data_IF_687353977207
#
_entry.id   IF_687353977207
#
_cell.length_a   1.000
_cell.length_b   1.000
_cell.length_c   1.000
_cell.angle_alpha   90.00
_cell.angle_beta   90.00
_cell.angle_gamma   90.00
#
_symmetry.space_group_name_H-M   'P 1'
#
loop_
_entity.id
_entity.type
_entity.pdbx_description
1 polymer ?
#
# COMPACT_ATOMS: atom_id res chain seq x y z
N UNK A 1 -15.25 -18.97 -16.60
CA UNK A 1 -15.37 -19.16 -15.43
C UNK A 1 -14.01 -19.51 -14.99
N UNK A 2 -12.91 -18.58 -14.21
CA UNK A 2 -11.63 -18.13 -14.04
C UNK A 2 -11.40 -19.57 -13.06
N UNK A 3 -10.71 -20.34 -13.05
CA UNK A 3 -10.62 -21.54 -11.70
C UNK A 3 -10.19 -20.70 -10.83
N UNK A 4 -10.77 -21.07 -9.63
CA UNK A 4 -10.51 -20.56 -8.00
C UNK A 4 -9.28 -20.73 -7.63
N UNK A 5 -8.33 -21.61 -8.25
CA UNK A 5 -7.27 -21.74 -7.89
C UNK A 5 -6.27 -21.17 -8.15
N UNK A 6 -6.46 -20.66 -9.60
CA UNK A 6 -5.60 -19.82 -10.66
C UNK A 6 -6.00 -18.04 -10.10
N UNK A 7 -6.82 -17.72 -9.83
CA UNK A 7 -6.85 -16.97 -8.68
C UNK A 7 -6.44 -16.64 -7.60
N UNK A 8 -6.07 -17.67 -6.63
CA UNK A 8 -5.39 -17.75 -5.53
C UNK A 8 -3.58 -17.62 -5.88
N UNK A 9 -3.73 -18.23 -6.67
CA UNK A 9 -2.54 -18.56 -7.11
C UNK A 9 -1.45 -16.98 -7.39
N UNK A 10 -2.79 -16.58 -8.50
CA UNK A 10 -2.67 -15.05 -9.11
C UNK A 10 -2.13 -13.81 -7.83
N UNK A 11 -3.00 -14.14 -6.77
CA UNK A 11 -2.75 -13.10 -6.08
C UNK A 11 -1.72 -13.73 -5.06
N UNK A 12 -1.88 -14.86 -4.87
CA UNK A 12 -0.29 -14.81 -3.83
C UNK A 12 0.90 -14.45 -4.58
N UNK A 13 0.91 -15.00 -5.70
CA UNK A 13 2.45 -14.77 -6.61
C UNK A 13 2.48 -13.19 -6.50
N UNK A 14 1.56 -12.34 -6.85
CA UNK A 14 1.44 -10.97 -6.94
C UNK A 14 1.88 -10.04 -4.99
N UNK A 15 1.90 -10.84 -4.49
CA UNK A 15 1.48 -9.94 -3.07
C UNK A 15 2.83 -9.42 -2.11
N UNK A 16 4.22 -10.22 -2.92
CA UNK A 16 5.37 -9.45 -2.42
C UNK A 16 5.58 -7.96 -2.83
N UNK A 17 4.93 -7.80 -4.39
CA UNK A 17 5.37 -6.66 -5.36
C UNK A 17 3.94 -5.86 -4.77
N UNK A 18 3.28 -6.33 -4.67
CA UNK A 18 1.63 -5.51 -4.33
C UNK A 18 1.91 -4.92 -2.45
N UNK A 19 2.30 -5.53 -1.82
CA UNK A 19 2.81 -4.62 -0.42
C UNK A 19 3.59 -3.57 -0.83
N UNK A 20 5.00 -4.52 -0.85
CA UNK A 20 6.12 -2.97 -1.30
C UNK A 20 5.51 -1.70 -1.74
N UNK A 21 4.82 -1.75 -2.86
CA UNK A 21 4.39 -0.83 -3.65
C UNK A 21 3.33 0.03 -2.31
N UNK A 22 2.32 -0.71 -2.48
CA UNK A 22 1.41 0.11 -1.49
C UNK A 22 2.14 0.64 -0.10
N UNK A 23 3.28 -0.34 0.49
CA UNK A 23 4.11 0.06 1.46
C UNK A 23 4.68 1.18 1.19
N UNK A 24 5.09 1.83 0.23
CA UNK A 24 6.19 2.75 -0.17
C UNK A 24 5.10 3.71 -0.40
N UNK A 25 4.38 3.48 -0.86
CA UNK A 25 3.09 4.92 -1.02
C UNK A 25 2.26 5.26 0.12
N UNK A 26 1.89 4.85 1.28
CA UNK A 26 1.56 5.39 2.16
C UNK A 26 2.53 5.19 3.85
N UNK A 27 4.00 4.82 3.33
CA UNK A 27 4.61 4.28 4.86
C UNK A 27 3.99 4.06 6.20
N UNK A 28 3.46 3.30 5.87
CA UNK A 28 1.99 2.47 7.12
C UNK A 28 2.31 0.93 6.50
N UNK A 29 2.63 0.12 7.35
CA UNK A 29 2.62 -1.46 6.97
C UNK A 29 0.67 -1.76 7.38
N UNK A 30 -0.02 -1.40 8.03
CA UNK A 30 -1.22 -1.66 8.31
C UNK A 30 -2.17 -1.37 7.21
N UNK A 31 -1.89 -0.27 6.85
CA UNK A 31 -2.33 1.13 5.62
C UNK A 31 -2.03 0.00 4.36
N UNK A 32 -0.52 -0.43 4.56
CA UNK A 32 -0.81 -1.41 3.06
C UNK A 32 -1.46 -2.07 3.22
N UNK A 33 -1.21 -3.38 4.02
CA UNK A 33 -1.88 -4.53 4.17
C UNK A 33 -3.38 -4.65 4.31
N UNK A 34 -4.03 -3.96 4.66
CA UNK A 34 -5.14 -3.48 4.43
C UNK A 34 -5.61 -3.04 3.19
N UNK A 35 -5.17 -2.15 2.55
CA UNK A 35 -5.41 -1.85 0.90
C UNK A 35 -5.11 -3.15 -0.17
N UNK A 36 -3.89 -3.88 0.88
CA UNK A 36 -3.89 -5.08 -0.53
C UNK A 36 -4.71 -6.19 -0.21
N UNK A 37 -5.56 -6.23 0.88
CA UNK A 37 -6.72 -7.17 1.42
C UNK A 37 -7.84 -6.46 0.70
N UNK A 38 -8.00 -5.57 0.65
CA UNK A 38 -9.16 -4.64 0.30
C UNK A 38 -9.00 -5.12 -1.57
N UNK A 39 -7.88 -5.05 -2.27
CA UNK A 39 -7.90 -5.11 -3.32
C UNK A 39 -7.96 -6.94 -4.02
N UNK A 40 -7.60 -7.51 -2.71
CA UNK A 40 -7.74 -9.43 -2.91
C UNK A 40 -9.33 -9.25 -2.61
N UNK A 41 -10.14 -8.87 -1.64
CA UNK A 41 -11.45 -8.93 -2.20
C UNK A 41 -12.41 -8.09 -3.37
N UNK A 42 -12.07 -7.40 -3.64
CA UNK A 42 -12.32 -7.08 -5.29
C UNK A 42 -12.06 -7.52 -5.82
N UNK A 43 -10.79 -8.23 -6.10
CA UNK A 43 -10.34 -9.43 -7.11
C UNK A 43 -11.25 -10.49 -7.06
N UNK A 44 -11.53 -11.45 -5.85
CA UNK A 44 -12.53 -11.97 -5.63
C UNK A 44 -13.74 -11.87 -6.09
N UNK A 45 -14.20 -10.84 -6.15
CA UNK A 45 -15.54 -10.64 -6.96
C UNK A 45 -15.71 -10.62 -8.37
N UNK A 46 -15.04 -9.56 -8.18
CA UNK A 46 -14.39 -9.25 -10.06
C UNK A 46 -13.83 -9.93 -11.19
N UNK A 47 -13.27 -10.65 -11.11
CA UNK A 47 -12.10 -11.87 -11.70
C UNK A 47 -13.07 -12.67 -12.38
N UNK A 48 -13.90 -13.41 -11.56
CA UNK A 48 -14.67 -14.98 -11.90
C UNK A 48 -15.56 -14.37 -13.38
N UNK A 49 -16.23 -13.29 -12.87
CA UNK A 49 -17.40 -12.40 -13.73
C UNK A 49 -16.60 -11.81 -15.02
N UNK A 50 -15.74 -10.88 -14.82
CA UNK A 50 -15.31 -10.52 -15.74
C UNK A 50 -13.49 -10.69 -16.75
N UNK A 51 -13.29 -12.15 -16.13
CA UNK A 51 -11.74 -12.00 -16.44
C UNK A 51 -11.08 -11.82 -15.60
N UNK A 52 -9.72 -12.23 -15.70
CA UNK A 52 -8.52 -11.27 -15.06
C UNK A 52 -7.72 -10.34 -15.66
N UNK A 53 -7.29 -9.33 -14.75
CA UNK A 53 -6.39 -8.43 -15.48
C UNK A 53 -5.22 -8.88 -16.41
N UNK A 54 -4.65 -8.62 -17.15
CA UNK A 54 -3.76 -8.60 -17.80
C UNK A 54 -2.00 -9.12 -17.10
N UNK A 55 -1.89 -7.96 -16.05
CA UNK A 55 -1.29 -8.33 -14.79
C UNK A 55 -2.19 -7.54 -13.53
N UNK A 56 -1.89 -8.80 -12.86
CA UNK A 56 -2.54 -8.96 -11.37
C UNK A 56 -1.99 -7.95 -10.59
N UNK A 57 -1.06 -7.52 -10.80
CA UNK A 57 -0.13 -7.06 -9.54
C UNK A 57 -0.67 -5.56 -9.58
N UNK A 58 -0.01 -5.24 -11.04
CA UNK A 58 -0.13 -3.81 -11.13
C UNK A 58 -1.87 -3.46 -10.96
N UNK A 59 -2.75 -4.40 -11.10
CA UNK A 59 -3.95 -4.50 -10.44
C UNK A 59 -4.11 -4.16 -9.47
N UNK A 60 -3.88 -5.25 -8.28
CA UNK A 60 -4.10 -5.14 -7.28
C UNK A 60 -3.61 -4.32 -6.59
N UNK A 61 -1.97 -3.61 -6.98
CA UNK A 61 -1.57 -2.05 -6.52
C UNK A 61 -2.53 -0.95 -6.80
N UNK A 62 -3.46 -0.97 -8.03
CA UNK A 62 -4.24 0.31 -8.36
C UNK A 62 -4.95 0.49 -7.29
N UNK A 63 -5.96 -0.78 -7.01
CA UNK A 63 -7.40 -1.25 -6.77
C UNK A 63 -6.89 -0.97 -4.78
N UNK A 64 -5.71 -1.81 -4.92
CA UNK A 64 -5.73 -1.36 -2.91
C UNK A 64 -5.49 0.22 -2.65
N UNK A 65 -4.62 0.98 -3.67
CA UNK A 65 -4.25 2.39 -3.55
C UNK A 65 -5.33 3.29 -3.52
N UNK A 66 -6.19 3.21 -4.56
CA UNK A 66 -7.21 4.04 -4.80
C UNK A 66 -8.57 3.18 -3.36
N UNK A 67 -8.79 2.07 -2.96
CA UNK A 67 -9.23 1.79 -2.21
C UNK A 67 -8.70 2.23 -0.59
N UNK A 68 -8.17 2.32 -0.16
CA UNK A 68 -7.34 2.84 1.00
C UNK A 68 -7.40 4.67 1.35
N UNK A 69 -6.86 5.07 -0.11
CA UNK A 69 -6.82 6.86 -0.21
C UNK A 69 -8.30 7.22 -0.11
N UNK A 70 -9.55 6.24 -0.16
CA UNK A 70 -11.20 6.45 -0.19
C UNK A 70 -11.31 6.35 1.35
N UNK A 71 -10.81 5.10 1.93
CA UNK A 71 -11.13 5.22 3.52
C UNK A 71 -10.42 6.56 4.33
N UNK A 72 -9.05 6.66 3.85
CA UNK A 72 -8.65 8.02 4.71
C UNK A 72 -9.31 9.30 4.70
N UNK A 73 -10.02 9.36 2.63
CA UNK A 73 -10.77 10.53 2.86
C UNK A 73 -12.01 10.71 3.59
N UNK A 74 -12.76 9.27 4.12
CA UNK A 74 -13.55 8.70 4.88
C UNK A 74 -13.60 9.25 6.19
N UNK A 75 -12.16 8.60 7.14
CA UNK A 75 -11.92 8.77 8.09
C UNK A 75 -11.67 10.44 8.48
N UNK A 76 -10.60 11.61 7.74
CA UNK A 76 -10.49 12.67 7.54
C UNK A 76 -12.13 13.81 8.09
N UNK A 77 -13.20 13.30 6.97
CA UNK A 77 -14.30 13.79 7.27
C UNK A 77 -15.14 13.40 8.55
N UNK A 78 -14.73 12.10 9.02
CA UNK A 78 -15.35 12.06 10.29
C UNK A 78 -14.65 12.53 11.60
N UNK A 79 -13.59 12.66 11.06
CA UNK A 79 -12.63 13.58 12.48
C UNK A 79 -12.91 15.12 12.34
N UNK A 80 -14.09 15.51 14.13
CA UNK A 80 -13.95 16.74 13.88
C UNK A 80 -12.36 17.84 13.89
N UNK A 81 -12.87 18.86 12.83
CA UNK A 81 -11.67 19.98 12.91
C UNK A 81 -11.14 19.96 14.06
N UNK A 82 -10.03 20.69 14.52
CA UNK A 82 -9.27 21.25 15.48
C UNK A 82 -9.49 22.77 15.49
N UNK A 83 -9.87 23.23 16.39
CA UNK A 83 -10.38 24.92 16.50
C UNK A 83 -9.23 25.41 15.25
N UNK A 84 -9.80 26.32 14.49
CA UNK A 84 -8.86 26.72 14.01
C UNK A 84 -7.31 27.46 14.14
N UNK A 85 -7.44 27.78 15.51
CA UNK A 85 -6.23 28.34 16.12
C UNK A 85 -4.93 27.15 16.36
N UNK A 86 -5.37 25.92 16.02
CA UNK A 86 -4.51 24.77 16.25
C UNK A 86 -4.13 24.55 14.72
N UNK A 87 -3.65 25.08 13.87
CA UNK A 87 -3.47 24.56 12.37
C UNK A 87 -2.62 25.23 11.85
N UNK A 88 -2.11 26.44 12.25
CA UNK A 88 -0.64 26.90 12.46
C UNK A 88 0.52 26.15 13.13
N UNK A 89 0.99 25.79 12.12
CA UNK A 89 2.15 24.82 12.03
C UNK A 89 2.81 24.54 11.29
N UNK A 90 3.75 25.00 10.08
CA UNK A 90 4.63 25.34 9.00
C UNK A 90 5.74 24.39 8.99
N UNK A 91 6.52 23.80 9.65
CA UNK A 91 7.16 22.86 9.59
C UNK A 91 6.96 21.57 9.05
N UNK A 92 7.12 21.23 8.04
CA UNK A 92 7.03 19.98 7.00
C UNK A 92 7.86 18.98 7.69
N UNK A 93 8.57 18.38 8.49
CA UNK A 93 10.07 18.09 8.69
C UNK A 93 10.36 16.41 8.19
N UNK A 94 9.44 15.64 7.32
CA UNK A 94 8.99 14.82 6.86
C UNK A 94 9.80 14.52 5.32
N UNK A 95 9.09 15.43 4.63
CA UNK A 95 9.80 16.15 3.31
C UNK A 95 11.43 15.91 3.24
N UNK A 96 11.95 15.79 3.92
CA UNK A 96 13.30 16.28 3.33
C UNK A 96 14.08 14.97 3.51
N UNK A 97 13.17 13.99 4.47
CA UNK A 97 14.01 12.40 4.92
C UNK A 97 13.20 11.49 3.43
N UNK A 98 12.24 11.72 2.86
CA UNK A 98 11.62 11.40 1.60
C UNK A 98 12.60 11.49 0.37
N UNK A 99 12.70 12.49 0.03
CA UNK A 99 13.49 12.84 -1.12
C UNK A 99 15.30 12.45 -1.39
N UNK A 100 15.35 11.98 0.03
CA UNK A 100 17.40 11.43 0.02
C UNK A 100 16.73 10.11 -0.19
N UNK A 101 15.64 9.26 0.14
CA UNK A 101 15.34 7.94 0.10
C UNK A 101 14.79 7.64 -1.38
N UNK A 102 14.23 8.62 -2.06
CA UNK A 102 13.77 8.20 -3.29
C UNK A 102 15.25 8.60 -4.66
N UNK A 103 16.18 9.39 -4.22
CA UNK A 103 17.23 9.81 -4.72
C UNK A 103 18.45 8.56 -4.65
N UNK A 104 18.15 7.32 -3.75
CA UNK A 104 18.80 6.28 -3.73
C UNK A 104 18.24 4.99 -5.30
N UNK A 105 18.89 5.26 -6.15
CA UNK A 105 18.78 4.09 -7.08
C UNK A 105 18.34 2.56 -6.91
N UNK A 106 17.69 2.63 -5.69
CA UNK A 106 17.27 0.82 -5.73
C UNK A 106 15.88 0.71 -5.92
N UNK A 107 15.97 -0.08 -7.37
CA UNK A 107 14.75 -0.48 -8.48
C UNK A 107 14.22 -1.36 -8.22
N UNK A 108 14.50 -1.72 -6.85
CA UNK A 108 13.81 -3.05 -6.67
C UNK A 108 13.30 -2.73 -4.80
N UNK A 109 11.90 -2.65 -4.84
CA UNK A 109 11.02 -2.84 -3.91
C UNK A 109 11.04 -3.71 -2.69
N UNK A 110 11.41 -5.30 -3.09
CA UNK A 110 11.21 -6.41 -2.21
C UNK A 110 12.79 -6.20 -1.47
N UNK A 111 13.82 -5.80 -2.12
CA UNK A 111 15.09 -5.76 -1.62
C UNK A 111 14.77 -4.59 -0.48
N UNK A 112 13.93 -3.17 -1.07
CA UNK A 112 14.63 -2.20 0.23
C UNK A 112 13.20 -2.84 1.28
N UNK A 113 12.45 -3.87 1.25
CA UNK A 113 11.60 -4.48 1.89
C UNK A 113 12.44 -5.29 3.15
N UNK A 114 13.02 -5.90 2.58
CA UNK A 114 13.97 -6.75 3.32
C UNK A 114 14.96 -5.84 4.28
N UNK A 115 15.43 -5.04 3.48
CA UNK A 115 16.66 -4.09 4.63
C UNK A 115 15.97 -3.41 5.74
N UNK A 116 14.65 -3.35 5.42
CA UNK A 116 14.20 -1.86 6.75
C UNK A 116 13.81 -3.00 7.81
N UNK A 117 12.97 -4.15 7.09
CA UNK A 117 12.56 -5.42 8.41
C UNK A 117 13.44 -5.58 8.99
N UNK A 118 14.94 -6.05 8.50
CA UNK A 118 16.29 -6.65 9.01
C UNK A 118 17.37 -4.62 9.43
N UNK A 119 17.02 -4.04 9.77
CA UNK A 119 17.75 -3.04 10.26
C UNK A 119 18.26 -3.28 11.78
N UNK A 120 19.36 -3.12 12.23
CA UNK A 120 20.13 -3.33 13.22
C UNK A 120 19.56 -2.15 14.62
N UNK A 121 18.88 -1.33 14.29
CA UNK A 121 18.30 -0.16 14.94
C UNK A 121 16.89 -1.02 15.15
N UNK A 122 15.96 -1.87 14.92
CA UNK A 122 15.17 -2.41 14.66
C UNK A 122 14.89 -3.26 16.28
N UNK A 123 13.55 -2.96 17.47
CA UNK A 123 14.34 -3.82 18.94
C UNK A 123 14.05 -4.87 18.76
N UNK A 124 15.35 -5.52 19.78
CA UNK A 124 14.76 -7.35 19.60
C UNK A 124 13.63 -8.28 19.88
N UNK A 125 12.66 -8.49 19.42
CA UNK A 125 11.53 -9.26 19.51
C UNK A 125 12.17 -10.33 20.31
#
# INVERSE_FOLDING_TARGET
MSDLAWIEQAITAARPQAIGALLRYFRDLDTAEEAFQNACLRALKSWPENGPPRDPAAWLILVGRNAAIDQVRRQARQTALPPEDLISDLDDVETPMADRLDGAHYRDDILRLLFICCHPDLPPT
#
